data_IF_877378597449
#
_entry.id   IF_877378597449
#
_cell.length_a   1.000
_cell.length_b   1.000
_cell.length_c   1.000
_cell.angle_alpha   90.00
_cell.angle_beta   90.00
_cell.angle_gamma   90.00
#
_symmetry.space_group_name_H-M   'P 1'
#
loop_
_entity.id
_entity.type
_entity.pdbx_description
1 polymer ?
#
# COMPACT_ATOMS: atom_id res chain seq x y z
N UNK A 1 -13.55 -1.57 2.54
CA UNK A 1 -13.64 -1.74 4.01
C UNK A 1 -13.32 -0.20 4.07
N UNK A 2 -14.44 0.53 4.53
CA UNK A 2 -14.89 1.87 4.80
C UNK A 2 -14.44 2.08 6.16
N UNK A 3 -15.01 1.30 6.95
CA UNK A 3 -14.25 1.67 8.66
C UNK A 3 -13.42 1.96 8.97
N UNK A 4 -12.36 1.19 8.23
CA UNK A 4 -10.86 0.83 8.16
C UNK A 4 -9.71 1.75 7.51
N UNK A 5 -11.03 2.34 6.68
CA UNK A 5 -10.31 3.99 6.03
C UNK A 5 -10.37 5.07 6.53
N UNK A 6 -11.77 4.90 7.54
CA UNK A 6 -11.87 6.69 8.31
C UNK A 6 -11.43 6.08 9.29
N UNK A 7 -11.23 4.84 10.24
CA UNK A 7 -10.47 4.76 11.45
C UNK A 7 -8.80 5.37 11.09
N UNK A 8 -8.12 4.87 10.67
CA UNK A 8 -7.16 4.88 10.37
C UNK A 8 -6.68 6.69 9.70
N UNK A 9 -7.48 7.27 8.83
CA UNK A 9 -7.56 8.32 8.11
C UNK A 9 -7.24 9.40 8.99
N UNK A 10 -8.61 9.01 10.34
CA UNK A 10 -8.89 10.45 11.35
C UNK A 10 -7.95 10.15 12.63
N UNK A 11 -6.98 8.89 12.74
CA UNK A 11 -5.73 8.77 13.34
C UNK A 11 -4.52 9.42 12.98
N UNK A 12 -4.48 9.48 11.55
CA UNK A 12 -3.47 10.01 11.15
C UNK A 12 -3.67 11.46 11.30
N UNK A 13 -5.03 11.86 10.80
CA UNK A 13 -5.17 13.53 10.89
C UNK A 13 -5.35 14.06 12.64
N UNK A 14 -5.55 13.53 12.79
CA UNK A 14 -5.21 13.40 14.71
C UNK A 14 -4.07 13.95 15.54
N UNK A 15 -3.02 12.88 14.64
CA UNK A 15 -1.36 13.33 14.73
C UNK A 15 -0.80 14.23 14.00
N UNK A 16 -1.46 14.45 13.23
CA UNK A 16 -0.79 15.81 12.20
C UNK A 16 -1.16 17.06 12.43
N UNK A 17 -2.60 16.83 12.92
CA UNK A 17 -2.94 18.08 13.83
C UNK A 17 -2.44 18.65 15.40
N UNK A 18 -2.11 17.73 15.75
CA UNK A 18 -1.09 17.88 17.55
C UNK A 18 -0.07 19.06 16.93
N UNK A 19 -0.05 20.08 18.28
CA UNK A 19 1.13 21.16 18.24
C UNK A 19 2.42 20.63 17.80
N UNK A 20 2.40 19.52 19.15
CA UNK A 20 3.89 18.65 18.77
C UNK A 20 3.21 17.07 18.36
N UNK A 21 3.82 16.85 17.33
CA UNK A 21 2.78 15.30 16.92
C UNK A 21 4.02 14.16 17.34
N UNK A 22 3.29 13.05 17.56
CA UNK A 22 4.54 12.00 17.98
C UNK A 22 4.94 11.48 16.69
N UNK A 23 6.64 10.80 16.76
CA UNK A 23 6.98 10.65 15.32
C UNK A 23 6.09 8.70 15.34
N UNK A 24 5.68 9.00 14.19
CA UNK A 24 4.71 7.73 13.51
C UNK A 24 5.48 6.82 12.22
N UNK A 25 5.37 5.73 12.09
CA UNK A 25 5.29 4.93 11.19
C UNK A 25 4.44 4.34 10.86
N UNK A 26 3.75 4.54 9.84
CA UNK A 26 1.65 3.73 9.67
C UNK A 26 2.27 3.00 8.37
N UNK A 27 1.99 1.42 8.49
CA UNK A 27 2.05 0.71 7.39
C UNK A 27 0.66 0.25 6.83
N UNK A 28 0.61 0.47 5.85
CA UNK A 28 -1.25 -0.28 5.54
C UNK A 28 -1.22 -0.62 4.31
N UNK A 29 -2.51 -1.41 3.39
CA UNK A 29 -2.39 -1.87 2.10
C UNK A 29 -4.48 -0.83 1.80
N UNK A 30 -4.35 -0.12 2.32
CA UNK A 30 -5.51 0.28 2.60
C UNK A 30 -5.28 1.88 1.48
N UNK A 31 -5.13 1.40 0.20
CA UNK A 31 -4.69 2.33 -0.74
C UNK A 31 -5.04 3.84 -1.25
N UNK A 32 -6.65 3.51 -0.61
CA UNK A 32 -7.51 4.41 -1.01
C UNK A 32 -7.48 5.80 -0.44
N UNK A 33 -6.36 5.20 0.85
CA UNK A 33 -5.91 6.34 1.91
C UNK A 33 -5.58 7.64 1.58
N UNK A 34 -4.61 7.27 0.20
CA UNK A 34 -3.72 7.85 -0.43
C UNK A 34 -4.71 9.25 -1.64
N UNK A 35 -5.93 8.73 -1.71
CA UNK A 35 -6.55 9.83 -2.41
C UNK A 35 -6.78 11.08 -1.04
N UNK A 36 -6.69 11.76 -1.81
CA UNK A 36 -6.59 13.27 -1.32
C UNK A 36 -7.74 14.00 -0.15
N UNK A 37 -9.00 13.38 -0.70
CA UNK A 37 -9.76 13.90 0.19
C UNK A 37 -9.83 12.55 1.85
N UNK A 38 -8.76 11.98 1.80
CA UNK A 38 -8.64 10.64 3.22
C UNK A 38 -7.96 11.09 3.99
N UNK A 39 -7.22 12.03 3.76
CA UNK A 39 -5.76 12.98 4.09
C UNK A 39 -5.65 14.16 4.58
N UNK A 40 -5.34 14.80 5.44
CA UNK A 40 -5.28 16.42 5.16
C UNK A 40 -3.84 16.36 4.00
N UNK A 41 -3.64 17.56 3.33
CA UNK A 41 -2.69 18.26 2.83
C UNK A 41 -1.56 18.76 4.27
N UNK A 42 -0.12 18.05 4.29
CA UNK A 42 0.07 18.20 5.84
C UNK A 42 1.65 18.14 5.97
N UNK A 43 2.80 18.54 5.67
CA UNK A 43 3.92 18.27 5.56
C UNK A 43 4.84 17.37 6.80
N UNK A 44 3.76 17.46 7.81
CA UNK A 44 4.23 16.38 8.62
C UNK A 44 3.73 14.83 8.27
N UNK A 45 2.93 14.54 7.41
CA UNK A 45 2.73 13.72 6.62
C UNK A 45 3.73 13.38 5.11
N UNK A 46 4.42 12.18 5.31
CA UNK A 46 5.31 11.73 4.31
C UNK A 46 5.02 10.58 3.96
N UNK A 47 4.96 10.47 2.44
CA UNK A 47 4.93 8.83 1.67
C UNK A 47 6.21 8.66 1.50
N UNK A 48 5.91 7.05 1.70
CA UNK A 48 7.42 6.04 1.56
C UNK A 48 6.37 4.63 0.82
N UNK A 49 7.32 4.23 0.21
CA UNK A 49 7.24 3.06 -0.57
C UNK A 49 8.35 1.92 -0.50
N UNK A 50 7.88 0.36 -0.54
CA UNK A 50 9.06 -0.49 -0.80
C UNK A 50 9.61 -0.54 -2.24
N UNK A 51 10.77 0.06 -2.53
CA UNK A 51 11.52 -0.68 -3.79
C UNK A 51 11.29 -1.87 -4.55
N UNK A 52 10.41 -1.65 -5.76
CA UNK A 52 10.03 -3.38 -6.62
C UNK A 52 10.71 -3.35 -7.98
N UNK A 53 11.54 -4.04 -8.10
CA UNK A 53 11.79 -3.89 -9.65
C UNK A 53 10.64 -5.05 -10.70
N UNK A 54 10.46 -4.50 -11.67
CA UNK A 54 9.42 -4.62 -12.66
C UNK A 54 9.82 -5.15 -13.64
N UNK A 55 9.97 -5.72 -14.62
CA UNK A 55 10.18 -5.99 -15.85
C UNK A 55 9.67 -4.76 -16.70
N UNK A 56 10.24 -4.28 -17.18
CA UNK A 56 9.61 -3.03 -18.35
C UNK A 56 8.56 -3.34 -20.00
N UNK A 57 8.46 -4.91 -19.98
CA UNK A 57 6.92 -5.31 -20.92
C UNK A 57 5.86 -4.94 -20.24
N UNK A 58 4.91 -4.39 -20.82
CA UNK A 58 3.33 -4.53 -20.74
C UNK A 58 2.99 -5.79 -20.24
N UNK A 59 3.39 -7.06 -21.10
CA UNK A 59 3.40 -8.29 -21.20
C UNK A 59 4.00 -9.25 -20.01
N UNK A 60 4.91 -8.53 -18.90
CA UNK A 60 5.15 -9.22 -18.00
C UNK A 60 4.64 -9.97 -17.13
N UNK A 61 4.72 -11.42 -17.30
CA UNK A 61 4.13 -12.43 -16.64
C UNK A 61 4.81 -11.50 -15.29
N UNK A 62 3.70 -11.41 -14.05
CA UNK A 62 3.95 -11.06 -12.58
C UNK A 62 4.70 -12.03 -11.87
N UNK A 63 4.92 -13.45 -12.46
CA UNK A 63 6.59 -13.92 -12.41
C UNK A 63 7.61 -13.52 -11.72
N UNK A 64 7.63 -12.12 -12.37
CA UNK A 64 9.02 -11.70 -12.24
C UNK A 64 8.96 -10.31 -11.88
N UNK A 65 8.47 -10.38 -10.44
CA UNK A 65 8.65 -9.11 -9.66
C UNK A 65 9.69 -9.53 -8.63
N UNK A 66 10.31 -8.41 -8.48
CA UNK A 66 11.37 -8.59 -7.31
C UNK A 66 11.54 -7.54 -6.04
N UNK A 67 11.13 -7.93 -5.11
CA UNK A 67 10.81 -6.87 -3.97
C UNK A 67 12.32 -6.68 -3.28
N UNK A 68 12.63 -5.20 -3.08
CA UNK A 68 14.92 -4.86 -3.11
C UNK A 68 14.34 -4.46 -1.57
N UNK A 69 13.49 -4.30 -0.89
CA UNK A 69 13.26 -4.50 0.91
C UNK A 69 13.99 -2.32 1.23
N UNK A 70 13.86 -2.37 0.07
CA UNK A 70 14.27 -0.46 0.19
C UNK A 70 13.46 0.49 0.09
N UNK A 71 13.27 1.03 1.03
CA UNK A 71 12.38 2.53 1.53
C UNK A 71 12.94 3.38 0.50
N UNK A 72 11.72 4.18 0.05
CA UNK A 72 11.90 5.58 -1.21
C UNK A 72 10.75 6.12 -0.75
N UNK A 73 11.00 7.26 -0.99
CA UNK A 73 9.91 8.49 -0.70
C UNK A 73 8.75 8.35 -2.14
N UNK A 74 7.64 8.22 -1.68
CA UNK A 74 6.33 8.07 -3.10
C UNK A 74 5.61 7.19 -2.86
N UNK A 75 4.36 7.37 -3.52
CA UNK A 75 3.37 6.20 -2.89
C UNK A 75 3.25 5.05 -3.82
N UNK A 76 2.73 4.00 -3.78
CA UNK A 76 2.23 2.88 -4.74
C UNK A 76 0.77 2.64 -4.99
N UNK A 77 0.08 2.32 -6.28
CA UNK A 77 -1.25 2.50 -6.53
C UNK A 77 -1.17 0.98 -6.68
N UNK A 78 -0.22 0.49 -6.52
CA UNK A 78 -0.38 -1.29 -6.40
C UNK A 78 -0.04 -1.71 -5.91
N UNK A 79 -1.06 -2.79 -5.56
CA UNK A 79 -1.35 -4.05 -3.92
C UNK A 79 -0.47 -4.91 -5.04
N UNK A 80 0.65 -6.10 -4.41
CA UNK A 80 0.75 -7.03 -5.17
C UNK A 80 0.71 -8.45 -3.78
N UNK A 81 -0.40 -7.84 -3.56
CA UNK A 81 -1.06 -9.00 -3.11
C UNK A 81 -1.29 -10.48 -4.02
N UNK A 82 -2.14 -10.04 -5.00
CA UNK A 82 -2.24 -11.01 -5.60
C UNK A 82 -0.70 -11.79 -6.75
N UNK A 83 -0.06 -11.55 -6.76
CA UNK A 83 1.42 -11.44 -6.95
C UNK A 83 2.09 -12.67 -5.60
N UNK A 84 1.71 -12.39 -4.57
CA UNK A 84 2.06 -12.83 -3.54
C UNK A 84 1.08 -14.28 -3.49
N UNK A 85 -0.23 -14.22 -3.48
CA UNK A 85 -0.98 -15.40 -3.99
C UNK A 85 -0.48 -16.25 -4.58
N UNK A 86 0.10 -15.69 -5.73
CA UNK A 86 0.94 -17.00 -7.10
C UNK A 86 1.60 -17.20 -6.26
N UNK A 87 2.72 -16.94 -5.40
CA UNK A 87 4.08 -17.39 -5.57
C UNK A 87 3.67 -18.25 -3.70
N UNK A 88 2.33 -18.26 -3.35
CA UNK A 88 2.27 -19.10 -2.25
C UNK A 88 1.48 -20.13 -2.83
N UNK A 89 1.14 -20.48 -4.15
CA UNK A 89 0.53 -21.23 -4.83
C UNK A 89 -1.43 -21.31 -4.74
N UNK A 90 -1.50 -20.34 -4.26
CA UNK A 90 -3.67 -20.58 -4.09
C UNK A 90 -3.92 -19.96 -5.43
N UNK A 91 -2.92 -19.20 -6.45
CA UNK A 91 -3.64 -18.98 -7.37
C UNK A 91 -3.28 -19.83 -8.57
N UNK A 92 -4.27 -20.86 -9.30
CA UNK A 92 -3.73 -21.67 -10.21
C UNK A 92 -4.09 -23.59 -9.53
N UNK A 93 -4.26 -23.32 -8.41
CA UNK A 93 -4.92 -24.29 -7.90
C UNK A 93 -6.71 -24.30 -8.02
N UNK A 94 -7.45 -24.76 -8.83
CA UNK A 94 -9.09 -25.06 -9.15
C UNK A 94 -9.99 -24.97 -7.94
N UNK A 95 -9.35 -25.20 -6.73
CA UNK A 95 -10.03 -24.99 -5.56
C UNK A 95 -10.50 -23.40 -5.38
N UNK A 96 -9.52 -22.76 -5.48
CA UNK A 96 -9.22 -21.05 -4.79
C UNK A 96 -9.71 -20.52 -6.25
N UNK A 97 -11.48 -20.55 -6.32
CA UNK A 97 -12.04 -19.67 -7.20
C UNK A 97 -12.04 -18.03 -6.34
N UNK A 98 -11.67 -17.01 -7.47
CA UNK A 98 -12.36 -15.79 -7.72
C UNK A 98 -12.36 -14.65 -5.77
N UNK A 99 -11.43 -14.21 -5.81
CA UNK A 99 -11.37 -13.06 -4.80
C UNK A 99 -12.11 -11.99 -5.68
N UNK A 100 -13.57 -11.57 -5.04
CA UNK A 100 -14.22 -10.40 -5.21
C UNK A 100 -13.59 -8.99 -5.40
#
# INVERSE_FOLDING_TARGET
TEDGIGLLGGTISHFATCNEPPRVLVCTHLTELLNESCLPVSEKIKFYTMSVLRPDTESANMEEIVFLYRLIPGQTVLSYGLHCALLAGTIGNPKVSRRK
#
